data_IF_939881321723
#
_entry.id   IF_939881321723
#
_cell.length_a   1.000
_cell.length_b   1.000
_cell.length_c   1.000
_cell.angle_alpha   90.00
_cell.angle_beta   90.00
_cell.angle_gamma   90.00
#
_symmetry.space_group_name_H-M   'P 1'
#
loop_
_entity.id
_entity.type
_entity.pdbx_description
1 polymer ?
#
# COMPACT_ATOMS: atom_id res chain seq x y z
N UNK A 1 1.19 -15.88 4.91
CA UNK A 1 1.85 -16.94 4.41
C UNK A 1 2.63 -18.46 5.30
N UNK A 2 2.68 -19.35 4.79
CA UNK A 2 2.52 -20.57 5.60
C UNK A 2 1.37 -20.34 6.80
N UNK A 3 0.03 -20.46 6.46
CA UNK A 3 -1.25 -20.38 6.79
C UNK A 3 -1.35 -18.66 7.98
N UNK A 4 -0.30 -18.00 8.14
CA UNK A 4 -0.18 -16.95 9.05
C UNK A 4 -1.11 -15.71 8.51
N UNK A 5 -2.23 -15.35 8.82
CA UNK A 5 -3.04 -14.37 8.36
C UNK A 5 -2.43 -13.01 7.71
N UNK A 6 -2.16 -12.60 6.75
CA UNK A 6 -1.76 -11.05 6.06
C UNK A 6 -2.73 -10.98 5.82
N UNK A 7 -2.10 -9.21 5.90
CA UNK A 7 -2.47 -7.85 5.51
C UNK A 7 -2.44 -7.62 4.22
N UNK A 8 -3.11 -7.25 3.14
CA UNK A 8 -2.81 -6.62 1.56
C UNK A 8 -2.86 -5.69 1.61
N UNK A 9 -2.24 -4.45 1.53
CA UNK A 9 -2.83 -3.19 1.47
C UNK A 9 -2.37 -2.65 -0.32
N UNK A 10 -3.33 -2.11 -0.80
CA UNK A 10 -3.34 -1.49 -2.18
C UNK A 10 -2.98 0.00 -2.51
N UNK A 11 -2.12 0.72 -3.05
CA UNK A 11 -2.35 1.71 -3.60
C UNK A 11 -3.01 1.96 -4.63
N UNK A 12 -4.04 2.42 -5.35
CA UNK A 12 -4.90 2.74 -6.39
C UNK A 12 -5.18 4.20 -6.75
N UNK A 13 -4.90 4.39 -7.47
CA UNK A 13 -5.15 6.06 -8.14
C UNK A 13 -6.46 5.92 -8.47
N UNK A 14 -6.82 7.15 -8.77
CA UNK A 14 -8.05 7.85 -9.13
C UNK A 14 -8.87 6.88 -10.17
N UNK A 15 -8.46 6.40 -10.83
CA UNK A 15 -8.95 5.29 -12.11
C UNK A 15 -9.06 4.29 -11.55
N UNK A 16 -8.65 4.12 -10.55
CA UNK A 16 -8.95 2.40 -10.67
C UNK A 16 -7.56 1.68 -10.60
N UNK A 17 -6.38 2.42 -11.23
CA UNK A 17 -5.01 1.48 -11.20
C UNK A 17 -4.21 1.12 -9.98
N UNK A 18 -3.70 0.06 -9.69
CA UNK A 18 -3.21 -0.51 -8.55
C UNK A 18 -1.57 -0.12 -9.29
N UNK A 19 -1.16 0.86 -8.10
CA UNK A 19 0.31 1.77 -7.87
C UNK A 19 1.46 0.81 -7.74
N UNK A 20 1.15 0.28 -6.41
CA UNK A 20 1.75 -0.83 -5.52
C UNK A 20 0.72 -1.29 -4.47
N UNK A 21 1.54 -2.34 -4.41
CA UNK A 21 0.67 -3.54 -3.79
C UNK A 21 1.94 -3.74 -2.59
N UNK A 22 1.47 -3.48 -1.22
CA UNK A 22 2.13 -3.94 0.25
C UNK A 22 1.37 -5.05 0.82
N UNK A 23 2.46 -6.07 1.83
CA UNK A 23 1.93 -7.39 2.32
C UNK A 23 2.73 -7.34 3.77
N UNK A 24 1.38 -6.97 4.94
CA UNK A 24 2.20 -6.95 6.23
C UNK A 24 1.37 -8.15 7.09
N UNK A 25 2.31 -8.71 8.30
CA UNK A 25 1.72 -9.68 8.78
C UNK A 25 1.08 -8.95 9.84
N UNK A 26 0.74 -7.70 10.27
CA UNK A 26 -0.15 -6.91 10.99
C UNK A 26 -0.79 -5.93 10.09
N UNK A 27 -2.17 -5.80 11.09
CA UNK A 27 -2.74 -5.05 10.65
C UNK A 27 -2.20 -3.03 10.60
N UNK A 28 -1.28 -2.61 10.08
CA UNK A 28 -0.99 -1.56 10.34
C UNK A 28 -1.23 -0.55 9.32
N UNK A 29 -2.07 0.18 9.10
CA UNK A 29 -2.82 1.11 8.20
C UNK A 29 -1.60 2.25 8.22
N UNK A 30 -1.35 2.91 9.14
CA UNK A 30 -0.24 3.86 8.67
C UNK A 30 0.92 3.86 8.45
N UNK A 31 1.31 2.48 9.48
CA UNK A 31 2.63 2.24 8.86
C UNK A 31 2.36 1.69 7.36
N UNK A 32 1.93 0.66 6.37
CA UNK A 32 1.09 0.63 5.25
C UNK A 32 1.31 2.03 4.31
N UNK A 33 0.49 2.99 4.29
CA UNK A 33 0.32 4.15 4.05
C UNK A 33 1.32 4.97 4.14
N UNK A 34 2.21 5.46 4.91
CA UNK A 34 3.96 5.92 4.93
C UNK A 34 4.38 5.33 4.02
N UNK A 35 4.43 3.90 4.42
CA UNK A 35 5.50 3.20 3.12
C UNK A 35 5.36 3.25 2.14
N UNK A 36 4.01 3.10 1.20
CA UNK A 36 3.21 3.53 -0.01
C UNK A 36 3.40 4.73 -0.48
N UNK A 37 3.27 5.38 0.74
CA UNK A 37 3.40 7.04 0.31
C UNK A 37 5.08 7.37 -0.11
N UNK A 38 5.98 6.81 0.48
CA UNK A 38 7.32 6.89 0.32
C UNK A 38 7.68 6.10 -1.04
N UNK A 39 7.08 4.92 -1.73
CA UNK A 39 7.57 4.71 -2.39
C UNK A 39 7.01 5.02 -4.08
N UNK A 40 6.11 5.99 -3.69
CA UNK A 40 5.09 6.45 -4.70
C UNK A 40 5.89 7.61 -5.26
N UNK A 41 6.13 8.33 -3.70
CA UNK A 41 7.13 9.50 -4.03
C UNK A 41 8.53 9.35 -4.80
N UNK A 42 8.83 8.60 -4.85
CA UNK A 42 10.43 7.69 -5.10
C UNK A 42 10.17 7.21 -6.08
N UNK A 43 8.89 6.98 -7.07
CA UNK A 43 8.66 6.35 -8.20
C UNK A 43 8.09 7.92 -9.02
N UNK A 44 8.04 9.02 -8.30
CA UNK A 44 7.81 10.38 -9.28
C UNK A 44 6.09 10.61 -9.57
N UNK A 45 5.46 9.58 -8.39
CA UNK A 45 4.35 9.40 -8.94
C UNK A 45 3.32 10.05 -7.27
N UNK A 46 2.29 11.06 -7.69
CA UNK A 46 1.61 11.44 -6.44
C UNK A 46 0.54 10.37 -5.60
N UNK A 47 0.75 9.78 -4.63
CA UNK A 47 0.16 8.83 -3.90
C UNK A 47 -1.49 9.44 -3.41
N UNK A 48 -2.30 8.73 -4.45
CA UNK A 48 -3.47 7.86 -3.61
C UNK A 48 -3.88 7.35 -2.88
N UNK A 49 -4.08 7.30 -1.04
CA UNK A 49 -4.07 6.01 -0.53
C UNK A 49 -5.45 6.21 0.00
N UNK A 50 -6.58 5.22 -0.55
CA UNK A 50 -8.05 4.64 -0.16
C UNK A 50 -7.83 3.87 1.20
N UNK A 51 -8.79 4.20 1.96
CA UNK A 51 -8.49 3.44 3.36
C UNK A 51 -9.52 2.10 3.46
#
# INVERSE_FOLDING_TARGET
IAGKKQYLWRAVDRDGFVLDVLVQSRRDAKAAKHLLRKLLKKQGRAPLVAA
#
